data_IF_074295994570
#
_entry.id   IF_074295994570
#
_cell.length_a   1.000
_cell.length_b   1.000
_cell.length_c   1.000
_cell.angle_alpha   90.00
_cell.angle_beta   90.00
_cell.angle_gamma   90.00
#
_symmetry.space_group_name_H-M   'P 1'
#
loop_
_entity.id
_entity.type
_entity.pdbx_description
1 polymer ?
#
# COMPACT_ATOMS: atom_id res chain seq x y z
N UNK A 1 -1.25 16.81 7.19
CA UNK A 1 -2.42 16.92 7.73
C UNK A 1 -3.71 16.24 6.81
N UNK A 2 -4.67 16.16 7.66
CA UNK A 2 -5.91 15.67 6.94
C UNK A 2 -6.87 16.77 6.33
N UNK A 3 -6.58 16.15 4.90
CA UNK A 3 -7.48 17.14 3.52
C UNK A 3 -9.10 17.86 4.60
N UNK A 4 -8.97 18.94 4.61
CA UNK A 4 -9.99 20.01 4.71
C UNK A 4 -11.81 19.79 4.07
N UNK A 5 -11.67 19.02 3.42
CA UNK A 5 -12.64 19.44 2.40
C UNK A 5 -12.53 18.26 1.27
N UNK A 6 -13.95 18.02 0.57
CA UNK A 6 -14.30 16.71 -0.23
C UNK A 6 -13.44 17.24 -1.75
N UNK A 7 -13.48 18.61 -2.22
CA UNK A 7 -12.34 19.16 -3.40
C UNK A 7 -10.99 18.84 -3.30
N UNK A 8 -10.20 18.84 -2.25
CA UNK A 8 -9.46 18.27 -1.65
C UNK A 8 -8.87 17.19 -1.57
N UNK A 9 -9.68 16.52 -0.61
CA UNK A 9 -9.39 14.75 -0.83
C UNK A 9 -9.96 14.39 -2.38
N UNK A 10 -10.46 14.59 -3.26
CA UNK A 10 -10.45 14.61 -4.89
C UNK A 10 -9.44 14.51 -5.29
N UNK A 11 -8.86 15.71 -5.07
CA UNK A 11 -7.55 16.25 -5.70
C UNK A 11 -6.45 15.36 -5.56
N UNK A 12 -6.28 14.81 -3.67
CA UNK A 12 -5.15 14.05 -3.35
C UNK A 12 -5.80 12.61 -4.53
N UNK A 13 -6.82 12.07 -3.99
CA UNK A 13 -7.14 10.63 -4.35
C UNK A 13 -6.44 10.70 -6.14
N UNK A 14 -6.98 11.96 -7.04
CA UNK A 14 -6.64 12.29 -8.45
C UNK A 14 -5.02 12.11 -8.54
N UNK A 15 -3.79 12.50 -7.61
CA UNK A 15 -2.97 12.47 -7.73
C UNK A 15 -2.63 11.11 -7.71
N UNK A 16 -2.73 10.50 -6.35
CA UNK A 16 -2.85 9.19 -5.85
C UNK A 16 -3.09 8.05 -7.25
N UNK A 17 -4.03 8.27 -7.42
CA UNK A 17 -4.33 7.30 -8.99
C UNK A 17 -3.02 7.65 -10.19
N UNK A 18 -2.58 8.59 -10.52
CA UNK A 18 -1.91 9.02 -11.83
C UNK A 18 -0.45 8.22 -10.97
N UNK A 19 -0.22 8.50 -9.67
CA UNK A 19 1.06 8.09 -9.20
C UNK A 19 1.11 6.41 -9.25
N UNK A 20 -0.51 5.51 -9.22
CA UNK A 20 -0.61 4.71 -8.91
C UNK A 20 0.16 3.87 -10.57
N UNK A 21 -1.09 4.47 -11.72
CA UNK A 21 -0.54 4.29 -12.72
C UNK A 21 0.55 4.35 -13.67
N UNK A 22 1.12 5.38 -12.94
CA UNK A 22 2.33 5.54 -13.61
C UNK A 22 3.44 4.31 -13.15
N UNK A 23 3.76 4.05 -11.95
CA UNK A 23 4.08 2.97 -11.62
C UNK A 23 3.65 1.38 -12.06
N UNK A 24 2.51 1.53 -11.94
CA UNK A 24 2.44 0.07 -13.04
C UNK A 24 2.46 -0.15 -14.52
N UNK A 25 2.46 1.12 -14.93
CA UNK A 25 3.25 0.85 -16.44
C UNK A 25 4.37 0.26 -16.28
N UNK A 26 5.49 0.73 -15.52
CA UNK A 26 6.63 -0.43 -15.06
C UNK A 26 6.80 -1.35 -14.83
N UNK A 27 5.48 -1.89 -13.88
CA UNK A 27 5.36 -3.46 -13.54
C UNK A 27 4.92 -4.05 -14.74
N UNK A 28 4.76 -3.76 -15.79
CA UNK A 28 4.14 -3.93 -16.73
C UNK A 28 4.76 -4.74 -17.68
N UNK A 29 6.09 -3.86 -17.73
CA UNK A 29 7.43 -4.07 -18.45
C UNK A 29 8.62 -5.12 -17.63
N UNK A 30 8.30 -5.43 -16.52
CA UNK A 30 9.19 -6.47 -15.95
C UNK A 30 8.70 -7.40 -15.66
N UNK A 31 7.31 -7.63 -16.39
CA UNK A 31 6.55 -9.66 -16.43
C UNK A 31 7.41 -9.74 -18.10
N UNK A 32 8.09 -8.72 -18.74
CA UNK A 32 8.30 -9.48 -20.00
C UNK A 32 9.87 -10.39 -19.43
N UNK A 33 10.36 -10.18 -18.24
CA UNK A 33 11.22 -10.55 -17.56
C UNK A 33 11.37 -12.53 -17.69
N UNK A 34 12.26 -13.29 -18.10
CA UNK A 34 12.12 -14.64 -18.16
C UNK A 34 12.14 -15.22 -17.02
N UNK A 35 12.50 -14.77 -15.76
CA UNK A 35 12.72 -14.99 -14.42
C UNK A 35 11.67 -15.43 -13.60
N UNK A 36 11.73 -16.71 -13.24
CA UNK A 36 10.41 -17.28 -12.35
C UNK A 36 10.35 -16.35 -10.36
N UNK A 37 9.79 -15.54 -10.29
CA UNK A 37 9.32 -14.96 -9.29
C UNK A 37 9.49 -12.87 -9.65
N UNK A 38 11.07 -12.84 -10.25
CA UNK A 38 10.90 -11.54 -10.85
C UNK A 38 9.44 -10.44 -10.61
N UNK A 39 8.62 -11.02 -11.44
CA UNK A 39 7.54 -10.30 -11.56
C UNK A 39 6.63 -10.12 -10.18
N UNK A 40 6.61 -10.97 -9.05
CA UNK A 40 5.80 -10.76 -7.91
C UNK A 40 7.20 -9.79 -6.92
N UNK A 41 8.30 -10.01 -6.92
CA UNK A 41 8.84 -9.29 -6.29
C UNK A 41 8.93 -7.75 -7.11
N UNK A 42 9.04 -7.56 -8.06
CA UNK A 42 8.59 -6.21 -8.67
C UNK A 42 7.19 -5.43 -7.99
N UNK A 43 6.47 -6.11 -8.24
CA UNK A 43 5.03 -5.53 -7.83
C UNK A 43 4.74 -5.15 -6.66
N UNK A 44 5.81 -6.43 -5.45
CA UNK A 44 5.82 -6.31 -3.42
C UNK A 44 6.94 -5.04 -4.00
N UNK A 45 7.64 -4.22 -4.25
CA UNK A 45 8.40 -3.38 -4.12
C UNK A 45 7.99 -2.17 -4.90
N UNK A 46 7.22 -2.02 -6.03
CA UNK A 46 6.04 -1.09 -6.29
C UNK A 46 5.28 -0.81 -5.37
N UNK A 47 4.21 -2.03 -4.54
CA UNK A 47 3.25 -1.61 -3.38
C UNK A 47 4.51 -1.20 -2.10
N UNK A 48 5.17 -1.62 -1.66
CA UNK A 48 6.17 -1.29 -0.54
C UNK A 48 6.69 0.47 -0.63
N UNK A 49 6.31 0.74 -2.09
CA UNK A 49 6.84 2.35 -2.17
C UNK A 49 5.28 2.72 -2.49
N UNK A 50 4.15 2.43 -2.71
CA UNK A 50 3.03 3.53 -3.18
C UNK A 50 2.29 3.47 -1.95
N UNK A 51 2.18 2.58 -1.11
CA UNK A 51 1.52 2.35 0.00
C UNK A 51 1.74 3.63 1.28
N UNK A 52 2.86 3.78 1.36
CA UNK A 52 3.60 4.97 2.13
C UNK A 52 3.18 6.03 1.82
N UNK A 53 3.75 6.20 0.21
CA UNK A 53 3.21 7.86 -0.24
C UNK A 53 2.04 7.89 -0.39
N UNK A 54 0.89 7.20 -0.50
CA UNK A 54 -0.53 7.43 -0.35
C UNK A 54 -0.55 7.86 0.87
N UNK A 55 -0.59 7.03 1.63
CA UNK A 55 -0.97 7.56 3.40
C UNK A 55 -0.30 8.86 3.94
N UNK A 56 1.29 9.00 3.47
CA UNK A 56 1.67 10.93 3.57
C UNK A 56 0.62 11.48 2.71
N UNK A 57 0.32 11.28 1.40
CA UNK A 57 -0.37 12.35 0.89
C UNK A 57 -2.08 12.61 1.69
N UNK A 58 -2.71 11.26 1.98
CA UNK A 58 -3.89 11.39 2.61
C UNK A 58 -3.92 11.79 4.15
N UNK A 59 -2.84 12.16 4.80
CA UNK A 59 -2.46 12.85 6.53
C UNK A 59 -2.70 11.61 7.44
N UNK A 60 -2.60 10.35 6.63
CA UNK A 60 -2.78 8.81 7.40
C UNK A 60 -1.44 8.12 7.74
N UNK A 61 -0.55 9.09 7.41
CA UNK A 61 0.60 7.99 7.59
C UNK A 61 1.04 7.99 9.05
N UNK A 62 1.61 7.11 9.37
CA UNK A 62 2.34 6.69 11.33
C UNK A 62 2.65 8.05 11.82
N UNK A 63 3.64 8.46 11.10
CA UNK A 63 4.70 9.51 11.66
C UNK A 63 3.47 10.83 11.76
N UNK A 64 2.36 10.97 10.70
CA UNK A 64 1.49 11.81 10.95
C UNK A 64 0.41 12.15 12.15
N UNK A 65 -0.52 10.67 12.27
CA UNK A 65 -0.58 10.14 12.70
C UNK A 65 -0.27 10.34 14.72
N UNK A 66 1.22 10.17 14.88
CA UNK A 66 1.52 10.38 15.64
C UNK A 66 1.62 11.74 16.81
N UNK A 67 1.44 12.66 15.58
CA UNK A 67 1.33 14.10 16.03
C UNK A 67 -0.13 14.96 15.94
N UNK A 68 -1.16 14.05 15.98
CA UNK A 68 -2.93 13.74 16.43
C UNK A 68 -3.33 13.99 17.83
N UNK A 69 -4.13 14.47 17.58
CA UNK A 69 -4.92 14.42 19.69
C UNK A 69 -5.04 13.24 19.65
N UNK A 70 -5.98 12.66 20.92
CA UNK A 70 -6.37 11.58 21.54
C UNK A 70 -7.59 11.58 20.29
N UNK A 71 -7.95 12.37 20.45
CA UNK A 71 -9.53 12.57 20.04
C UNK A 71 -9.52 11.96 18.53
N UNK A 72 -8.99 12.64 17.74
CA UNK A 72 -8.45 12.11 16.43
C UNK A 72 -8.21 10.95 15.66
N UNK A 73 -6.97 10.08 16.83
CA UNK A 73 -6.25 9.32 17.13
C UNK A 73 -7.55 8.16 16.95
N UNK A 74 -8.18 8.11 18.02
CA UNK A 74 -9.27 7.41 18.32
C UNK A 74 -10.51 7.33 17.30
N UNK A 75 -10.60 8.66 16.76
CA UNK A 75 -11.79 8.61 15.47
C UNK A 75 -11.28 7.67 14.26
N UNK A 76 -9.87 8.62 14.10
CA UNK A 76 -9.14 7.59 12.54
C UNK A 76 -9.19 5.87 13.36
N UNK A 77 -8.93 5.42 14.00
CA UNK A 77 -8.65 4.21 14.47
C UNK A 77 -9.97 3.41 14.38
N UNK A 78 -11.09 4.17 14.55
CA UNK A 78 -12.48 3.44 14.70
C UNK A 78 -13.05 3.51 13.41
N UNK A 79 -12.64 4.60 12.57
CA UNK A 79 -13.02 4.55 10.65
C UNK A 79 -12.25 3.39 9.98
N UNK A 80 -11.09 3.38 10.66
CA UNK A 80 -10.08 1.98 10.18
C UNK A 80 -10.82 0.31 10.37
N UNK A 81 -10.89 0.51 11.56
CA UNK A 81 -11.65 -0.87 12.06
C UNK A 81 -13.09 -0.96 11.31
N UNK A 82 -14.00 0.12 11.14
CA UNK A 82 -15.11 0.21 10.18
C UNK A 82 -14.72 -0.44 8.68
N UNK A 83 -13.52 0.08 8.03
CA UNK A 83 -13.46 0.11 6.70
C UNK A 83 -12.51 -1.34 6.37
N UNK A 84 -11.88 -1.95 7.66
CA UNK A 84 -11.75 -3.30 7.24
C UNK A 84 -9.75 -3.16 7.44
N UNK A 85 -9.87 -3.29 8.37
CA UNK A 85 -7.94 -3.89 8.70
C UNK A 85 -6.80 -3.50 7.45
N UNK A 86 -7.35 -3.42 6.35
CA UNK A 86 -6.31 -3.05 5.10
C UNK A 86 -5.94 -1.76 5.01
N UNK A 87 -5.99 -0.72 5.93
CA UNK A 87 -6.09 0.69 5.70
C UNK A 87 -5.24 1.45 7.15
N UNK A 88 -4.38 0.49 6.89
CA UNK A 88 -2.91 1.76 8.09
C UNK A 88 -2.00 1.45 9.14
N UNK A 89 -1.11 1.34 8.80
CA UNK A 89 -0.23 1.47 9.66
C UNK A 89 0.74 0.08 9.75
N UNK A 90 1.78 -0.50 10.01
CA UNK A 90 2.37 -1.19 10.21
C UNK A 90 2.17 -2.56 9.93
N UNK A 91 0.98 -3.21 10.34
CA UNK A 91 0.16 -4.18 10.17
C UNK A 91 -0.22 -4.52 8.91
N UNK A 92 -0.27 -3.88 7.91
CA UNK A 92 -0.80 -3.94 6.52
C UNK A 92 0.45 -4.68 5.80
N UNK A 93 1.58 -3.15 6.07
CA UNK A 93 2.78 -3.87 5.65
C UNK A 93 3.34 -5.63 6.03
N UNK A 94 3.21 -5.88 7.53
CA UNK A 94 3.33 -7.14 7.10
C UNK A 94 2.18 -8.22 6.86
N UNK A 95 1.18 -7.46 7.04
CA UNK A 95 0.41 -8.46 6.08
C UNK A 95 0.62 -8.60 4.70
N UNK A 96 0.75 -7.35 3.88
CA UNK A 96 0.88 -7.48 3.15
C UNK A 96 2.00 -8.30 2.25
N UNK A 97 2.90 -8.60 3.09
CA UNK A 97 4.50 -9.06 2.90
C UNK A 97 4.04 -10.58 3.31
N UNK A 98 3.14 -11.08 4.11
CA UNK A 98 3.19 -12.68 4.68
C UNK A 98 1.37 -12.46 3.63
N UNK A 99 0.69 -12.39 2.95
CA UNK A 99 0.16 -12.40 1.80
C UNK A 99 1.29 -12.35 0.70
N UNK A 100 2.20 -11.60 0.32
CA UNK A 100 3.17 -11.67 -1.00
C UNK A 100 3.67 -13.22 -0.67
N UNK A 101 4.06 -13.63 0.56
CA UNK A 101 4.78 -14.80 1.25
C UNK A 101 3.96 -16.04 0.74
N UNK A 102 3.26 -15.92 1.17
CA UNK A 102 1.92 -17.13 0.54
C UNK A 102 1.72 -17.25 -0.78
N UNK A 103 1.34 -16.11 -1.91
CA UNK A 103 1.35 -16.46 -2.93
C UNK A 103 2.93 -16.80 -3.64
N UNK A 104 3.91 -16.57 -3.19
CA UNK A 104 5.10 -16.60 -4.03
C UNK A 104 5.56 -18.75 -3.35
N UNK A 105 4.83 -18.49 -2.39
CA UNK A 105 5.13 -20.30 -1.42
C UNK A 105 4.38 -20.96 -2.85
N UNK A 106 3.09 -20.48 -2.86
CA UNK A 106 2.17 -21.37 -3.75
C UNK A 106 2.28 -21.35 -5.36
N UNK A 107 3.46 -21.03 -5.87
CA UNK A 107 4.06 -20.08 -7.27
C UNK A 107 4.95 -21.39 -7.31
N UNK A 108 5.85 -21.56 -6.15
CA UNK A 108 7.21 -22.44 -5.88
C UNK A 108 6.95 -23.78 -6.34
N UNK A 109 6.72 -24.42 -7.69
CA UNK A 109 7.45 -26.07 -7.74
C UNK A 109 8.45 -26.41 -7.05
N UNK A 110 8.07 -27.29 -6.28
CA UNK A 110 9.76 -27.56 -5.37
C UNK A 110 10.34 -28.30 -6.74
N UNK A 111 10.87 -27.80 -7.32
CA UNK A 111 11.89 -28.42 -8.09
C UNK A 111 13.35 -28.56 -7.16
N UNK A 112 12.63 -30.17 -6.86
CA UNK A 112 13.52 -31.00 -6.56
C UNK A 112 12.83 -32.45 -5.66
N UNK A 113 13.16 -33.42 -6.39
CA UNK A 113 14.21 -34.14 -7.08
C UNK A 113 13.39 -35.00 -7.61
#
# INVERSE_FOLDING_TARGET
MLPASQQELDAIRDQCRAMVNGRAALSAGASALPAPGVDIAADVAILLQLIPAINQRFGVAPEQIAGYDAARKQMLYQLIRRAGGALLGLEVTRTLLAAVARRAAGRWPASRR
#
